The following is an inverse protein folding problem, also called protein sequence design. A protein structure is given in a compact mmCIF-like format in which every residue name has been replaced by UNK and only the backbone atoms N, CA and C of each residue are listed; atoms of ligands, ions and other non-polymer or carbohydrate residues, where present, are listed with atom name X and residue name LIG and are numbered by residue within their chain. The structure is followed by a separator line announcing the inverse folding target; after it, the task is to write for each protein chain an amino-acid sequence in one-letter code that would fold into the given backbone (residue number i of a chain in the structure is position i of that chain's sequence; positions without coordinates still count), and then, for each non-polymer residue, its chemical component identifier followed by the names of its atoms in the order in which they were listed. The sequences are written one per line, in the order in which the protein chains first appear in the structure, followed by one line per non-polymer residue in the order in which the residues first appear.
data_IF_570538827164
#
_entry.id   IF_570538827164
#
_cell.length_a   1.000
_cell.length_b   1.000
_cell.length_c   1.000
_cell.angle_alpha   90.00
_cell.angle_beta   90.00
_cell.angle_gamma   90.00
#
_symmetry.space_group_name_H-M   'P 1'
#
loop_
_entity.id
_entity.type
_entity.pdbx_description
1 polymer ?
#
# COMPACT_ATOMS: atom_id res chain seq x y z
N UNK A 1 -14.40 3.54 20.44
CA UNK A 1 -13.81 4.14 21.30
C UNK A 1 -13.50 5.79 20.91
N UNK A 2 -13.11 6.61 21.74
CA UNK A 2 -12.45 7.82 21.33
C UNK A 2 -11.65 8.36 21.77
N UNK A 3 -10.32 8.41 21.09
CA UNK A 3 -9.29 9.43 21.18
C UNK A 3 -9.56 10.76 21.03
N UNK A 4 -8.85 11.79 21.35
CA UNK A 4 -8.58 13.07 21.51
C UNK A 4 -7.47 13.60 21.50
N UNK A 5 -6.83 13.93 20.36
CA UNK A 5 -5.32 13.77 20.22
C UNK A 5 -4.62 15.50 19.74
N UNK A 6 -3.98 15.72 20.27
CA UNK A 6 -2.78 16.98 18.86
C UNK A 6 -2.16 16.63 17.90
N UNK A 7 -2.22 17.33 16.87
CA UNK A 7 -1.98 17.19 15.71
C UNK A 7 -2.00 18.60 14.92
N UNK A 8 -0.42 18.52 14.56
CA UNK A 8 0.20 20.46 14.10
C UNK A 8 -0.41 21.35 14.23
N UNK A 9 -0.59 21.28 15.58
CA UNK A 9 -1.61 22.73 16.34
C UNK A 9 -3.04 22.57 16.17
N UNK A 10 -3.56 21.24 15.63
CA UNK A 10 -4.79 20.96 15.57
C UNK A 10 -5.50 19.83 16.59
N UNK A 11 -6.78 20.02 17.02
CA UNK A 11 -7.45 18.75 17.96
C UNK A 11 -8.12 18.05 16.82
N UNK A 12 -7.51 16.56 17.17
CA UNK A 12 -7.71 15.26 16.22
C UNK A 12 -8.93 13.97 17.20
N UNK A 13 -9.83 14.55 16.29
CA UNK A 13 -10.80 13.63 17.16
C UNK A 13 -11.17 11.76 16.15
N UNK A 14 -10.40 11.03 16.97
CA UNK A 14 -10.62 9.75 16.34
C UNK A 14 -11.49 9.02 17.16
N UNK A 15 -12.40 8.13 16.00
CA UNK A 15 -13.43 7.33 16.34
C UNK A 15 -13.16 5.99 15.65
N UNK A 16 -13.17 4.98 16.59
CA UNK A 16 -12.90 3.60 16.14
C UNK A 16 -14.55 3.02 16.88
N UNK A 17 -14.49 1.68 15.88
CA UNK A 17 -15.58 0.96 16.26
C UNK A 17 -15.54 -0.20 16.56
N UNK A 18 -14.26 -0.65 16.25
CA UNK A 18 -13.46 -1.23 17.14
C UNK A 18 -13.03 -1.35 18.47
N UNK A 19 -13.48 -1.87 19.45
CA UNK A 19 -13.02 -1.53 20.96
C UNK A 19 -11.47 -2.56 21.60
N UNK A 20 -10.90 -3.33 20.18
CA UNK A 20 -9.89 -4.47 21.21
C UNK A 20 -8.79 -3.39 20.40
N UNK A 21 -8.61 -2.58 19.71
CA UNK A 21 -7.63 -1.36 19.00
C UNK A 21 -7.00 -0.97 20.33
N UNK A 22 -5.92 -0.60 20.23
CA UNK A 22 -5.41 0.08 21.07
C UNK A 22 -5.46 1.71 20.65
N UNK A 23 -4.87 2.87 21.72
CA UNK A 23 -4.36 4.08 21.02
C UNK A 23 -3.32 4.34 19.71
N UNK A 24 -2.54 2.84 19.90
CA UNK A 24 -1.04 3.51 19.15
C UNK A 24 -1.88 2.61 17.69
N UNK A 25 -2.56 1.55 17.35
CA UNK A 25 -3.11 1.43 16.12
C UNK A 25 -3.99 1.79 15.66
N UNK A 26 -5.07 2.64 16.44
CA UNK A 26 -6.05 4.03 16.08
C UNK A 26 -5.11 4.78 15.12
N UNK A 27 -3.93 5.19 15.52
CA UNK A 27 -3.14 6.55 15.55
C UNK A 27 -2.31 6.12 14.35
N UNK A 28 -1.81 5.34 14.13
CA UNK A 28 -1.25 4.59 13.11
C UNK A 28 -2.07 4.15 11.65
N UNK A 29 -3.56 3.73 11.73
CA UNK A 29 -4.15 3.40 10.56
C UNK A 29 -5.38 4.99 10.37
N UNK A 30 -5.08 6.27 11.10
CA UNK A 30 -5.28 7.18 10.75
C UNK A 30 -4.16 8.16 10.10
N UNK A 31 -2.75 7.62 10.85
CA UNK A 31 -1.56 8.29 9.98
C UNK A 31 -1.47 7.77 8.55
N UNK A 32 -1.68 6.58 8.51
CA UNK A 32 -1.39 5.71 7.04
C UNK A 32 -2.35 6.35 6.28
N UNK A 33 -3.51 6.52 6.52
CA UNK A 33 -4.81 7.11 5.99
C UNK A 33 -4.49 8.73 5.06
N UNK A 34 -3.68 9.23 6.23
CA UNK A 34 -3.47 10.83 5.64
C UNK A 34 -2.67 10.39 4.68
N UNK A 35 -1.40 9.95 5.17
CA UNK A 35 -0.45 9.44 4.40
C UNK A 35 -0.70 9.60 2.84
N UNK A 36 -1.73 8.48 2.42
CA UNK A 36 -2.36 8.21 1.28
C UNK A 36 -3.43 9.52 0.71
N UNK A 37 -3.58 9.93 1.67
CA UNK A 37 -4.69 11.31 1.42
C UNK A 37 -4.00 12.31 1.10
N UNK A 38 -2.64 12.38 1.02
CA UNK A 38 -1.86 13.66 0.90
C UNK A 38 -0.96 12.98 -0.46
N UNK A 39 -0.47 11.75 -0.82
CA UNK A 39 -0.41 11.02 -2.07
C UNK A 39 -1.05 11.45 -2.63
N UNK A 40 -2.22 11.23 -3.08
CA UNK A 40 -3.46 11.57 -4.01
C UNK A 40 -3.55 13.26 -4.00
N UNK A 41 -3.22 13.83 -2.92
CA UNK A 41 -3.16 15.06 -3.19
C UNK A 41 -1.84 15.79 -3.78
N UNK A 42 -0.96 15.07 -3.65
CA UNK A 42 0.17 15.91 -4.47
C UNK A 42 0.32 15.14 -5.85
N UNK A 43 -0.48 14.41 -6.19
CA UNK A 43 -0.21 13.23 -7.61
C UNK A 43 -1.52 14.23 -8.19
N UNK A 44 -2.32 14.80 -7.58
CA UNK A 44 -2.95 15.90 -8.03
C UNK A 44 -3.21 17.33 -8.46
N UNK A 45 -1.85 17.69 -7.67
CA UNK A 45 -1.69 19.02 -7.33
C UNK A 45 -0.63 19.71 -8.57
N UNK A 46 -0.32 18.74 -9.04
CA UNK A 46 0.34 19.55 -10.70
C UNK A 46 -0.72 20.10 -11.17
N UNK A 47 -1.69 20.47 -11.26
CA UNK A 47 -2.62 20.88 -12.26
C UNK A 47 -2.88 20.38 -13.79
N UNK A 48 -2.86 19.20 -13.89
CA UNK A 48 -2.41 18.08 -15.21
C UNK A 48 -3.93 17.44 -14.86
N UNK A 49 -4.82 17.98 -15.01
CA UNK A 49 -6.59 17.30 -14.90
C UNK A 49 -6.47 17.50 -16.50
N UNK A 50 -6.47 18.36 -17.14
CA UNK A 50 -6.11 17.86 -18.50
C UNK A 50 -5.35 17.78 -19.66
N UNK A 51 -3.92 17.06 -19.25
CA UNK A 51 -3.66 16.11 -20.42
C UNK A 51 -3.13 14.57 -20.12
N UNK A 52 -3.11 14.47 -21.40
CA UNK A 52 -3.21 12.71 -21.22
C UNK A 52 -1.92 12.31 -20.55
N UNK A 53 -0.42 13.17 -19.92
CA UNK A 53 0.41 12.69 -19.30
C UNK A 53 0.09 12.70 -17.98
N UNK A 54 -1.10 13.28 -17.08
CA UNK A 54 -1.50 12.64 -15.83
C UNK A 54 -2.24 11.39 -15.65
N UNK A 55 -2.79 10.98 -16.84
CA UNK A 55 -3.76 10.11 -16.61
C UNK A 55 -2.96 8.53 -17.05
N UNK A 56 -1.99 9.34 -17.66
CA UNK A 56 -0.65 7.95 -17.93
C UNK A 56 -0.17 7.72 -16.44
N UNK A 57 0.63 8.55 -15.88
CA UNK A 57 1.00 9.26 -14.54
C UNK A 57 0.15 8.77 -13.42
N UNK A 58 -0.80 9.19 -13.44
CA UNK A 58 -1.83 8.39 -12.08
C UNK A 58 -1.87 6.97 -12.51
N UNK A 59 -2.07 6.46 -13.37
CA UNK A 59 -2.12 5.15 -14.16
C UNK A 59 -0.56 3.99 -13.85
N UNK A 60 0.22 4.83 -14.00
CA UNK A 60 1.85 4.32 -13.53
C UNK A 60 2.06 3.99 -11.86
N UNK A 61 1.64 5.39 -11.52
CA UNK A 61 1.65 5.57 -9.80
C UNK A 61 0.75 4.56 -9.45
N UNK A 62 -0.67 4.05 -9.68
CA UNK A 62 -1.25 3.45 -9.18
C UNK A 62 -0.80 2.34 -9.60
N UNK A 63 -0.21 1.72 -10.81
CA UNK A 63 0.57 0.03 -10.89
C UNK A 63 1.51 0.20 -9.86
N UNK A 64 2.03 1.27 -9.49
CA UNK A 64 3.61 1.22 -8.77
C UNK A 64 2.99 0.74 -7.22
N UNK A 65 2.02 1.51 -7.45
CA UNK A 65 1.47 1.05 -5.37
C UNK A 65 0.84 -0.46 -5.74
N UNK A 66 0.39 -0.87 -6.56
CA UNK A 66 -0.03 -2.17 -6.47
C UNK A 66 0.47 -3.07 -6.46
N UNK A 67 1.47 -2.76 -7.30
CA UNK A 67 2.71 -3.81 -7.21
C UNK A 67 3.30 -3.87 -5.99
N UNK A 68 3.79 -2.67 -5.35
CA UNK A 68 4.39 -2.65 -4.10
C UNK A 68 3.52 -3.35 -3.16
N UNK A 69 2.29 -3.10 -2.91
CA UNK A 69 1.05 -3.77 -2.13
C UNK A 69 1.51 -4.77 -1.94
N UNK A 70 1.30 -5.83 -3.36
CA UNK A 70 1.17 -7.34 -3.71
C UNK A 70 2.63 -7.68 -3.12
N UNK A 71 3.79 -7.02 -3.48
CA UNK A 71 5.22 -7.44 -3.23
C UNK A 71 5.37 -7.87 -1.91
N UNK A 72 4.40 -6.66 -0.64
CA UNK A 72 4.68 -7.00 0.62
C UNK A 72 3.79 -7.97 1.17
N UNK A 73 2.58 -7.92 0.59
CA UNK A 73 1.36 -8.92 1.32
C UNK A 73 2.14 -10.53 0.90
N UNK A 74 2.89 -10.19 -0.44
CA UNK A 74 3.42 -11.99 -0.47
C UNK A 74 4.84 -12.67 0.34
N UNK A 75 5.16 -11.15 0.58
CA UNK A 75 6.42 -11.32 1.65
C UNK A 75 5.72 -11.86 3.17
N UNK A 76 4.67 -11.00 3.63
CA UNK A 76 3.94 -11.83 5.05
C UNK A 76 3.62 -12.98 4.98
N UNK A 77 2.26 -12.92 3.40
CA UNK A 77 2.29 -14.04 3.79
C UNK A 77 2.73 -15.72 3.06
N UNK A 78 3.84 -15.42 2.92
CA UNK A 78 5.16 -16.74 2.72
C UNK A 78 6.19 -16.84 3.85
N UNK A 79 6.02 -16.11 4.93
CA UNK A 79 6.39 -15.16 5.93
C UNK A 79 8.24 -15.22 5.67
N UNK A 80 8.27 -14.43 4.89
CA UNK A 80 9.74 -14.17 4.15
C UNK A 80 10.31 -13.00 4.49
N UNK A 81 11.83 -12.78 4.49
CA UNK A 81 12.28 -11.46 5.82
C UNK A 81 12.72 -10.33 4.76
N UNK A 82 12.29 -10.41 3.36
CA UNK A 82 12.80 -9.83 2.39
C UNK A 82 12.23 -10.23 0.64
N UNK A 83 12.21 -9.05 -0.05
CA UNK A 83 11.68 -9.56 -1.54
C UNK A 83 13.25 -10.68 -2.01
N UNK A 84 14.09 -9.77 -1.60
CA UNK A 84 14.95 -11.33 -2.16
C UNK A 84 15.06 -12.69 -1.92
N UNK A 85 14.18 -12.65 -0.63
CA UNK A 85 13.84 -14.11 -0.10
C UNK A 85 12.92 -14.83 -0.97
N UNK A 86 11.65 -13.94 -1.58
CA UNK A 86 10.51 -13.72 -2.33
C UNK A 86 11.45 -13.95 -3.94
N UNK A 87 12.29 -13.55 -4.39
CA UNK A 87 12.74 -13.63 -5.66
C UNK A 87 13.69 -15.30 -5.68
N UNK A 88 14.12 -15.10 -4.84
CA UNK A 88 14.65 -16.63 -4.46
C UNK A 88 13.38 -17.54 -4.42
N UNK A 89 12.66 -17.54 -3.41
CA UNK A 89 11.34 -18.57 -3.92
C UNK A 89 10.51 -18.67 -4.63
N UNK A 90 10.72 -17.44 -5.89
CA UNK A 90 9.89 -17.51 -7.33
C UNK A 90 11.15 -18.76 -8.13
N UNK A 91 12.06 -18.17 -7.89
CA UNK A 91 13.07 -19.21 -8.73
C UNK A 91 13.44 -20.27 -8.39
N UNK A 92 13.39 -21.03 -7.31
CA UNK A 92 13.53 -22.39 -6.61
C UNK A 92 11.91 -23.18 -6.57
N UNK A 93 10.89 -22.60 -6.06
CA UNK A 93 9.87 -23.12 -6.04
C UNK A 93 8.81 -23.06 -7.12
N UNK A 94 8.87 -21.57 -7.63
CA UNK A 94 8.19 -21.94 -9.03
C UNK A 94 8.79 -21.28 -10.20
N UNK A 95 9.76 -22.18 -10.50
CA UNK A 95 10.74 -22.40 -11.84
C UNK A 95 10.98 -20.89 -12.28
N UNK A 96 11.06 -19.67 -11.70
CA UNK A 96 11.77 -18.72 -11.87
C UNK A 96 9.85 -18.01 -12.81
N UNK A 97 10.70 -17.10 -13.72
CA UNK A 97 9.24 -16.19 -14.55
C UNK A 97 8.45 -17.24 -15.58
N UNK A 98 9.60 -18.28 -16.04
CA UNK A 98 8.66 -18.97 -16.87
C UNK A 98 7.93 -20.42 -15.98
N UNK A 99 8.11 -20.52 -14.70
CA UNK A 99 7.33 -21.68 -14.28
C UNK A 99 5.96 -20.60 -13.62
N UNK A 100 6.03 -19.94 -13.13
CA UNK A 100 4.98 -18.69 -12.45
C UNK A 100 4.09 -18.70 -13.91
N UNK A 101 4.70 -18.15 -15.21
CA UNK A 101 4.01 -18.02 -16.03
C UNK A 101 3.17 -19.45 -16.90
N UNK A 102 3.55 -20.44 -16.64
CA UNK A 102 2.90 -21.90 -16.60
C UNK A 102 1.82 -21.80 -15.30
N UNK A 103 2.23 -21.20 -14.40
CA UNK A 103 1.17 -21.37 -13.15
C UNK A 103 -0.09 -20.42 -13.71
N UNK A 104 -0.24 -19.03 -14.29
CA UNK A 104 -0.91 -18.35 -14.62
C UNK A 104 -1.66 -18.80 -15.41
N UNK A 105 -0.86 -19.76 -16.40
CA UNK A 105 -1.74 -20.10 -17.81
C UNK A 105 -2.51 -21.37 -17.59
N UNK A 106 -3.28 -21.98 -15.99
CA UNK A 106 -4.02 -22.58 -15.71
C UNK A 106 -4.95 -21.45 -14.94
N UNK A 107 -6.13 -22.07 -16.05
CA UNK A 107 -7.05 -22.27 -16.16
C UNK A 107 -8.25 -21.22 -17.75
#
# INVERSE_FOLDING_TARGET
MLFVLEYKGNRLNLYSTDLDLDRGDVLETWRVRWEIEEFHRDVKAPGLQDSFLSSRLQGYLLLFVTVDNAVRYLVASLNLRSVEDLLRFVEIRLGGALGLMKTFKLR
#
